data_IF_675517612581
#
_entry.id   IF_675517612581
#
_cell.length_a   1.000
_cell.length_b   1.000
_cell.length_c   1.000
_cell.angle_alpha   90.00
_cell.angle_beta   90.00
_cell.angle_gamma   90.00
#
_symmetry.space_group_name_H-M   'P 1'
#
loop_
_entity.id
_entity.type
_entity.pdbx_description
1 polymer ?
#
# COMPACT_ATOMS: atom_id res chain seq x y z
N UNK A 1 -3.69 -18.23 -30.47
CA UNK A 1 -4.72 -18.73 -29.47
C UNK A 1 -4.41 -17.75 -28.45
N UNK A 2 -5.62 -16.86 -27.86
CA UNK A 2 -5.47 -15.87 -27.46
C UNK A 2 -5.13 -16.34 -25.31
N UNK A 3 -4.12 -15.38 -25.51
CA UNK A 3 -4.11 -15.82 -23.77
C UNK A 3 -4.71 -13.93 -23.45
N UNK A 4 -5.38 -14.39 -22.52
CA UNK A 4 -6.30 -13.32 -21.74
C UNK A 4 -5.84 -12.91 -20.89
N UNK A 5 -5.23 -11.73 -20.32
CA UNK A 5 -5.16 -10.83 -19.50
C UNK A 5 -6.08 -10.56 -19.08
N UNK A 6 -6.58 -10.87 -17.31
CA UNK A 6 -7.22 -10.32 -16.94
C UNK A 6 -6.57 -9.01 -15.95
N UNK A 7 -6.43 -7.95 -16.18
CA UNK A 7 -6.14 -6.92 -15.91
C UNK A 7 -6.91 -6.78 -14.24
N UNK A 8 -6.34 -7.17 -13.42
CA UNK A 8 -6.79 -6.60 -11.69
C UNK A 8 -6.23 -5.15 -11.38
N UNK A 9 -7.12 -4.11 -12.25
CA UNK A 9 -7.42 -2.97 -11.53
C UNK A 9 -7.77 -3.17 -10.13
N UNK A 10 -6.99 -2.52 -8.92
CA UNK A 10 -7.26 -1.37 -7.76
C UNK A 10 -8.29 -2.12 -7.39
N UNK A 11 -7.72 -2.64 -5.75
CA UNK A 11 -8.13 -2.84 -4.32
C UNK A 11 -7.30 -2.78 -3.44
N UNK A 12 -6.89 -1.65 -2.46
CA UNK A 12 -6.02 -1.18 -2.01
C UNK A 12 -7.06 -1.70 -0.68
N UNK A 13 -6.81 -2.72 0.01
CA UNK A 13 -7.45 -3.44 1.41
C UNK A 13 -6.29 -3.37 2.06
N UNK A 14 -6.45 -2.48 3.01
CA UNK A 14 -5.95 -1.89 4.15
C UNK A 14 -5.52 -3.09 5.44
N UNK A 15 -4.79 -3.83 5.72
CA UNK A 15 -4.30 -4.17 7.00
C UNK A 15 -3.70 -5.79 6.95
N UNK A 16 -2.34 -4.91 6.68
CA UNK A 16 -1.48 -6.27 7.16
C UNK A 16 -0.21 -6.28 7.14
N UNK A 17 0.61 -5.50 8.12
CA UNK A 17 2.22 -5.41 8.60
C UNK A 17 2.93 -6.45 8.30
N UNK A 18 3.67 -6.35 7.07
CA UNK A 18 4.68 -7.42 6.99
C UNK A 18 5.42 -7.22 8.25
N UNK A 19 6.05 -8.44 9.16
CA UNK A 19 6.92 -8.52 9.73
C UNK A 19 7.92 -8.64 9.32
N UNK A 20 8.99 -7.75 8.81
CA UNK A 20 10.08 -7.52 8.28
C UNK A 20 11.29 -8.60 8.93
N UNK A 21 11.21 -9.53 8.83
CA UNK A 21 12.41 -10.76 9.19
C UNK A 21 13.11 -10.67 7.91
N UNK A 22 14.18 -9.59 8.13
CA UNK A 22 15.71 -9.94 7.74
C UNK A 22 15.68 -10.35 6.58
N UNK A 23 15.47 -10.56 5.08
CA UNK A 23 15.47 -11.57 3.57
C UNK A 23 16.81 -11.26 3.49
N UNK A 24 18.34 -12.46 3.64
CA UNK A 24 18.84 -12.44 2.64
C UNK A 24 18.61 -12.68 0.93
N UNK A 25 19.08 -12.22 0.22
CA UNK A 25 18.87 -12.07 -0.99
C UNK A 25 19.13 -13.52 -1.29
N UNK A 26 17.84 -13.99 -1.99
CA UNK A 26 17.60 -15.83 -2.29
C UNK A 26 17.06 -16.71 -1.75
N UNK A 27 15.91 -15.63 -1.01
CA UNK A 27 15.01 -16.97 -0.38
C UNK A 27 13.24 -16.52 -1.32
N UNK A 28 13.15 -18.23 -1.26
CA UNK A 28 11.51 -17.82 -2.04
C UNK A 28 10.81 -18.49 -0.19
N UNK A 29 10.15 -17.23 -0.42
CA UNK A 29 9.09 -17.30 0.88
C UNK A 29 7.75 -18.01 0.08
N UNK A 30 7.26 -19.37 1.11
CA UNK A 30 5.76 -19.94 0.86
C UNK A 30 5.28 -19.46 2.44
N UNK A 31 4.39 -18.86 2.09
CA UNK A 31 3.12 -18.31 2.12
C UNK A 31 2.36 -19.45 2.98
N UNK A 32 2.44 -20.71 4.41
CA UNK A 32 1.96 -21.52 4.90
C UNK A 32 0.46 -20.66 5.29
N UNK A 33 -0.56 -21.22 4.43
CA UNK A 33 -1.76 -20.78 5.50
C UNK A 33 -2.83 -21.92 6.31
N UNK A 34 -2.55 -21.53 7.72
CA UNK A 34 -3.07 -22.08 9.15
C UNK A 34 -4.49 -22.19 8.72
N UNK A 35 -4.94 -23.23 8.40
CA UNK A 35 -6.55 -23.33 8.42
C UNK A 35 -6.95 -23.49 9.47
N UNK A 36 -8.25 -22.43 10.35
CA UNK A 36 -8.72 -21.90 11.48
C UNK A 36 -9.41 -23.27 11.58
N UNK A 37 -9.37 -23.76 13.33
CA UNK A 37 -10.07 -24.85 13.54
C UNK A 37 -11.74 -24.88 12.87
N UNK A 38 -11.87 -24.21 13.06
CA UNK A 38 -13.69 -23.58 13.12
C UNK A 38 -14.25 -23.99 11.31
N UNK A 39 -14.09 -25.29 10.64
CA UNK A 39 -14.06 -26.01 9.65
C UNK A 39 -15.34 -26.31 10.32
N UNK A 40 -16.54 -25.75 9.41
CA UNK A 40 -17.86 -26.35 9.35
C UNK A 40 -18.53 -27.15 8.26
N UNK A 41 -18.05 -28.23 8.33
CA UNK A 41 -18.30 -29.14 7.15
C UNK A 41 -20.03 -28.81 6.65
N UNK A 42 -20.52 -28.54 5.80
CA UNK A 42 -21.99 -28.35 5.32
C UNK A 42 -22.29 -29.98 4.95
N UNK A 43 -22.96 -30.37 5.95
CA UNK A 43 -23.70 -31.45 5.38
C UNK A 43 -24.43 -31.88 4.51
N UNK A 44 -24.78 -32.98 3.86
CA UNK A 44 -25.04 -33.59 2.18
C UNK A 44 -26.22 -32.83 1.91
N UNK A 45 -27.49 -32.63 3.07
CA UNK A 45 -29.08 -31.87 3.36
C UNK A 45 -29.28 -31.13 3.12
N UNK A 46 -28.44 -30.19 2.52
CA UNK A 46 -27.98 -28.66 1.58
C UNK A 46 -28.78 -28.93 0.39
N UNK A 47 -30.05 -27.74 0.14
CA UNK A 47 -30.52 -27.52 -1.12
C UNK A 47 -29.60 -27.15 -2.34
N UNK A 48 -29.48 -27.73 -3.64
CA UNK A 48 -28.41 -27.73 -4.34
C UNK A 48 -28.14 -25.70 -4.75
N UNK A 49 -29.31 -24.80 -4.37
CA UNK A 49 -28.94 -23.89 -4.72
C UNK A 49 -28.22 -22.78 -3.58
N UNK A 50 -28.77 -23.43 -2.68
CA UNK A 50 -27.95 -22.82 -1.07
C UNK A 50 -26.38 -23.27 -1.13
N UNK A 51 -26.29 -24.50 -1.88
CA UNK A 51 -24.20 -24.82 -1.27
C UNK A 51 -23.62 -24.08 -2.68
N UNK A 52 -24.19 -24.22 -3.92
CA UNK A 52 -23.50 -23.09 -4.83
C UNK A 52 -23.20 -21.72 -4.46
N UNK A 53 -24.56 -21.02 -3.85
CA UNK A 53 -24.71 -19.61 -3.31
C UNK A 53 -23.50 -19.22 -1.98
N UNK A 54 -22.71 -20.37 -0.87
CA UNK A 54 -22.11 -20.59 -0.23
C UNK A 54 -21.03 -20.71 -0.63
N UNK A 55 -20.95 -22.14 -1.50
CA UNK A 55 -19.37 -22.01 -2.45
C UNK A 55 -18.84 -21.12 -3.33
N UNK A 56 -19.83 -20.02 -3.86
CA UNK A 56 -18.93 -18.77 -4.25
C UNK A 56 -19.62 -17.70 -3.21
N UNK A 57 -19.61 -18.26 -1.95
CA UNK A 57 -19.38 -16.78 -1.12
C UNK A 57 -20.40 -15.59 -1.67
N UNK A 58 -21.41 -16.01 -2.24
CA UNK A 58 -22.07 -15.20 -2.66
C UNK A 58 -22.61 -13.76 -1.68
N UNK A 59 -23.20 -14.43 -0.43
CA UNK A 59 -23.20 -13.21 0.64
C UNK A 59 -23.00 -13.83 1.61
N UNK A 60 -22.07 -12.88 2.81
CA UNK A 60 -21.84 -13.67 4.36
C UNK A 60 -22.36 -13.71 5.30
N UNK A 61 -23.96 -12.87 4.95
CA UNK A 61 -25.24 -13.41 5.57
C UNK A 61 -25.36 -14.80 5.65
N UNK A 62 -25.46 -15.44 4.44
CA UNK A 62 -25.89 -16.69 4.44
C UNK A 62 -24.88 -17.87 5.55
N UNK A 63 -23.76 -17.19 6.16
CA UNK A 63 -22.89 -17.74 6.97
C UNK A 63 -22.97 -17.65 8.51
N UNK A 64 -23.65 -16.55 8.71
CA UNK A 64 -24.36 -15.97 10.06
C UNK A 64 -25.15 -17.40 10.97
N UNK A 65 -24.53 -18.17 11.52
CA UNK A 65 -25.20 -19.15 12.54
C UNK A 65 -25.51 -18.26 14.00
N UNK A 66 -25.53 -17.44 14.72
CA UNK A 66 -26.32 -16.40 15.36
C UNK A 66 -25.70 -15.55 15.55
N UNK A 67 -27.78 -15.32 14.96
CA UNK A 67 -28.19 -13.33 15.34
C UNK A 67 -28.09 -12.91 16.36
N UNK A 68 -27.78 -13.42 17.81
CA UNK A 68 -27.65 -12.52 18.53
C UNK A 68 -26.08 -11.83 18.53
N UNK A 69 -25.35 -12.89 18.42
CA UNK A 69 -23.71 -12.50 18.02
C UNK A 69 -23.70 -10.99 17.29
N UNK A 70 -24.31 -11.45 15.78
CA UNK A 70 -24.06 -10.66 14.57
C UNK A 70 -24.75 -9.21 15.13
N UNK A 71 -26.12 -9.20 15.64
CA UNK A 71 -26.85 -8.41 16.11
C UNK A 71 -25.75 -7.55 17.09
N UNK A 72 -25.42 -7.79 18.10
CA UNK A 72 -23.84 -7.35 19.42
C UNK A 72 -23.40 -6.80 18.52
N UNK A 73 -22.64 -7.27 17.35
CA UNK A 73 -21.54 -6.70 17.02
C UNK A 73 -21.59 -5.59 15.53
N UNK A 74 -22.89 -5.91 14.99
CA UNK A 74 -23.65 -4.14 14.15
C UNK A 74 -23.71 -3.39 15.30
N UNK A 75 -24.24 -3.61 16.51
CA UNK A 75 -24.23 -2.66 17.43
C UNK A 75 -23.19 -2.23 17.83
N UNK A 76 -21.97 -2.96 17.97
CA UNK A 76 -20.63 -1.89 18.41
C UNK A 76 -20.01 -1.41 17.39
N UNK A 77 -20.22 -1.98 16.39
CA UNK A 77 -19.93 -1.44 14.80
C UNK A 77 -20.61 0.27 14.60
N UNK A 78 -21.79 0.35 14.82
CA UNK A 78 -22.59 1.47 14.70
C UNK A 78 -21.97 2.67 16.01
N UNK A 79 -22.07 1.70 17.22
CA UNK A 79 -21.44 2.34 18.55
C UNK A 79 -19.61 3.19 18.15
N UNK A 80 -19.10 2.30 17.64
CA UNK A 80 -17.38 2.61 17.35
C UNK A 80 -17.82 3.20 16.04
N UNK A 81 -18.41 3.69 15.19
CA UNK A 81 -18.77 4.99 14.07
C UNK A 81 -19.43 6.39 15.36
N UNK A 82 -19.96 6.22 15.59
CA UNK A 82 -20.73 7.43 16.24
C UNK A 82 -19.60 7.80 17.05
N UNK A 83 -18.73 6.89 17.96
CA UNK A 83 -17.49 7.73 18.53
C UNK A 83 -16.76 8.00 17.39
N UNK A 84 -16.72 9.36 17.14
CA UNK A 84 -15.77 10.07 16.21
C UNK A 84 -14.33 9.87 16.77
N UNK A 85 -13.81 9.13 15.55
CA UNK A 85 -11.76 9.16 15.39
C UNK A 85 -11.68 10.15 16.36
N UNK A 86 -10.71 9.88 17.20
CA UNK A 86 -10.13 10.72 18.49
C UNK A 86 -9.44 12.14 17.51
N UNK A 87 -9.43 13.05 17.31
CA UNK A 87 -9.25 13.85 16.59
C UNK A 87 -7.86 13.87 15.67
N UNK A 88 -7.82 12.98 14.44
CA UNK A 88 -6.44 13.27 13.75
C UNK A 88 -5.81 14.27 13.87
N UNK A 89 -4.56 14.16 14.71
CA UNK A 89 -3.72 15.39 14.72
C UNK A 89 -3.15 15.34 13.28
N UNK A 90 -3.14 16.34 12.77
CA UNK A 90 -3.01 17.05 11.32
C UNK A 90 -1.31 16.42 11.37
N UNK A 91 -0.81 15.46 10.91
CA UNK A 91 0.24 14.85 10.22
C UNK A 91 1.09 15.80 9.32
N UNK A 92 2.21 16.47 9.27
CA UNK A 92 2.51 17.38 8.25
C UNK A 92 3.10 15.81 7.18
N UNK A 93 3.52 14.87 7.83
CA UNK A 93 4.35 14.32 6.98
C UNK A 93 4.54 13.08 8.02
N UNK A 94 4.90 11.13 6.91
CA UNK A 94 5.30 10.46 8.13
C UNK A 94 6.40 9.76 7.51
N UNK A 95 7.57 9.85 8.45
CA UNK A 95 8.85 9.27 8.26
C UNK A 95 9.05 8.23 9.26
N UNK A 96 9.53 7.24 8.60
CA UNK A 96 9.63 5.81 9.84
C UNK A 96 11.30 6.17 9.71
N UNK A 97 11.85 6.05 10.82
CA UNK A 97 13.18 6.26 11.06
C UNK A 97 13.60 4.56 12.24
N UNK A 98 12.66 4.32 12.69
CA UNK A 98 12.91 2.35 13.16
C UNK A 98 11.99 2.19 13.83
N UNK A 99 11.47 0.49 14.22
CA UNK A 99 10.77 0.56 14.88
C UNK A 99 9.72 1.04 15.86
N UNK A 100 10.83 1.79 16.46
CA UNK A 100 9.78 2.79 17.57
C UNK A 100 9.61 3.92 17.59
N UNK A 101 10.16 4.72 16.49
CA UNK A 101 9.97 5.86 16.38
C UNK A 101 9.45 6.38 14.37
N UNK A 102 8.58 6.97 14.53
CA UNK A 102 7.65 7.21 13.34
C UNK A 102 7.57 8.79 13.48
N UNK A 103 8.11 9.86 12.86
CA UNK A 103 7.72 11.19 13.29
C UNK A 103 6.93 11.50 12.04
N UNK A 104 6.36 12.50 12.92
CA UNK A 104 5.11 13.63 12.45
C UNK A 104 5.03 14.92 11.90
N UNK A 105 6.49 15.86 12.44
CA UNK A 105 6.79 16.82 12.51
C UNK A 105 7.91 17.11 12.03
N UNK A 106 8.30 18.73 11.77
CA UNK A 106 9.84 18.70 12.05
C UNK A 106 10.10 18.74 12.82
N UNK A 107 9.66 18.94 14.07
CA UNK A 107 10.41 19.24 15.82
C UNK A 107 10.68 17.64 15.84
N UNK A 108 10.44 16.63 15.79
CA UNK A 108 10.51 15.21 15.99
C UNK A 108 11.97 14.75 15.66
N UNK A 109 12.63 15.66 14.77
CA UNK A 109 14.11 15.15 14.86
C UNK A 109 14.73 15.85 15.50
N UNK A 110 15.81 15.34 16.40
CA UNK A 110 16.72 15.80 17.32
C UNK A 110 17.83 16.15 16.46
N UNK A 111 18.98 15.33 15.02
CA UNK A 111 19.74 16.41 14.61
C UNK A 111 19.28 17.20 14.09
N UNK A 112 19.92 18.31 14.09
CA UNK A 112 20.22 19.61 13.43
C UNK A 112 20.38 19.23 11.64
N UNK A 113 20.92 18.34 11.85
CA UNK A 113 21.54 17.88 10.08
C UNK A 113 20.67 16.86 9.49
N UNK A 114 20.14 16.06 10.04
CA UNK A 114 19.23 15.26 9.47
C UNK A 114 17.56 15.94 9.03
N UNK A 115 17.61 17.03 9.70
CA UNK A 115 16.36 17.77 9.69
C UNK A 115 16.32 18.87 8.57
N UNK A 116 17.71 19.06 8.51
CA UNK A 116 18.39 20.01 7.26
C UNK A 116 18.20 19.12 5.98
N UNK A 117 18.55 18.01 6.07
CA UNK A 117 18.99 17.24 4.91
C UNK A 117 17.11 16.99 4.81
N UNK A 118 16.57 16.64 5.74
CA UNK A 118 14.87 15.93 5.28
C UNK A 118 14.29 16.87 4.72
N UNK A 119 14.54 18.14 4.67
CA UNK A 119 13.61 19.68 4.13
C UNK A 119 14.27 19.52 2.73
N UNK A 120 14.95 19.37 2.90
CA UNK A 120 15.64 19.61 0.93
C UNK A 120 14.92 18.00 0.70
N UNK A 121 15.02 17.02 1.10
CA UNK A 121 14.20 16.06 0.72
C UNK A 121 12.67 15.64 0.36
N UNK A 122 12.32 16.54 1.15
CA UNK A 122 10.67 17.02 1.04
C UNK A 122 10.77 17.50 -0.38
N UNK A 123 11.37 18.77 -0.19
CA UNK A 123 11.57 19.47 -2.00
C UNK A 123 11.90 18.53 -3.48
N UNK A 124 12.78 17.56 -2.95
CA UNK A 124 12.90 16.80 -4.40
C UNK A 124 12.10 16.02 -4.61
N UNK A 125 11.38 15.43 -3.40
CA UNK A 125 10.03 14.64 -3.80
C UNK A 125 9.29 14.80 -3.92
N UNK A 126 8.61 16.14 -3.96
CA UNK A 126 7.42 17.07 -4.70
C UNK A 126 7.86 17.30 -6.15
N UNK A 127 9.33 17.42 -6.68
CA UNK A 127 9.49 17.69 -8.43
C UNK A 127 9.81 16.37 -8.73
N UNK A 128 10.13 15.02 -7.55
CA UNK A 128 9.76 13.70 -8.28
C UNK A 128 8.66 13.30 -8.22
N UNK A 129 7.05 13.84 -7.85
CA UNK A 129 5.82 13.27 -7.85
C UNK A 129 5.91 14.21 -9.02
N UNK A 130 5.51 15.31 -9.61
CA UNK A 130 5.70 16.15 -11.01
C UNK A 130 5.89 15.37 -12.06
N UNK A 131 7.12 14.63 -12.08
CA UNK A 131 8.15 13.96 -13.01
C UNK A 131 7.18 12.67 -13.17
N UNK A 132 6.93 11.64 -12.10
CA UNK A 132 5.74 11.25 -11.92
C UNK A 132 4.66 11.37 -13.13
N UNK A 133 3.82 12.50 -12.71
CA UNK A 133 2.57 12.61 -12.97
C UNK A 133 2.72 13.14 -14.36
N UNK A 134 3.78 13.73 -15.02
CA UNK A 134 3.77 14.30 -16.45
C UNK A 134 4.48 12.59 -16.90
N UNK A 135 4.98 11.92 -16.42
CA UNK A 135 5.52 10.64 -17.10
C UNK A 135 3.67 9.63 -17.60
N UNK A 136 3.16 9.70 -16.49
CA UNK A 136 1.95 9.15 -16.62
C UNK A 136 0.81 9.78 -17.96
N UNK A 137 0.78 11.16 -17.78
CA UNK A 137 0.58 12.47 -19.08
C UNK A 137 1.21 11.49 -20.06
N UNK A 138 2.18 11.13 -20.56
CA UNK A 138 3.01 11.10 -21.92
C UNK A 138 2.65 9.47 -21.88
N UNK A 139 2.45 8.48 -21.15
CA UNK A 139 1.63 7.57 -21.14
C UNK A 139 0.36 7.38 -21.93
N UNK A 140 -0.26 8.13 -21.33
CA UNK A 140 -1.57 8.63 -21.70
C UNK A 140 -2.05 9.13 -22.75
N UNK A 141 -0.84 9.60 -23.45
CA UNK A 141 -1.26 10.43 -24.79
C UNK A 141 -1.06 9.29 -25.93
N UNK A 142 0.47 8.74 -25.54
CA UNK A 142 1.20 7.77 -26.19
C UNK A 142 -0.14 6.39 -26.66
N UNK A 143 -0.96 6.14 -25.59
CA UNK A 143 -2.00 4.99 -25.93
C UNK A 143 -3.37 5.40 -26.76
N UNK A 144 -3.15 6.97 -26.95
CA UNK A 144 -4.41 7.59 -27.94
C UNK A 144 -3.66 8.37 -29.10
N UNK A 145 -2.18 7.97 -28.77
CA UNK A 145 -1.61 8.94 -30.17
C UNK A 145 -1.59 7.64 -31.25
N UNK A 146 -1.50 8.56 -32.85
CA UNK A 146 -1.52 7.91 -33.98
C UNK A 146 -0.23 7.45 -34.16
N UNK A 147 0.40 6.68 -35.00
CA UNK A 147 1.90 5.90 -34.78
C UNK A 147 3.03 6.67 -35.37
N UNK A 148 2.58 7.28 -36.07
CA UNK A 148 3.71 8.63 -36.13
C UNK A 148 3.75 9.64 -34.71
N UNK A 149 3.03 9.71 -34.24
CA UNK A 149 2.69 10.48 -32.92
C UNK A 149 3.83 10.05 -31.81
N UNK A 150 3.47 8.21 -32.08
CA UNK A 150 4.25 7.42 -30.84
C UNK A 150 5.43 7.15 -31.35
N UNK A 151 6.15 7.25 -32.37
CA UNK A 151 7.24 7.33 -32.80
C UNK A 151 8.09 8.46 -31.89
N UNK A 152 7.44 9.56 -31.98
CA UNK A 152 8.14 10.35 -31.26
C UNK A 152 7.95 10.66 -30.13
N UNK A 153 6.65 10.19 -29.39
CA UNK A 153 6.33 9.89 -27.66
C UNK A 153 7.54 8.87 -27.26
N UNK A 154 7.76 8.08 -28.00
CA UNK A 154 8.65 6.98 -26.97
C UNK A 154 9.87 6.89 -26.61
N UNK A 155 10.98 8.13 -27.18
CA UNK A 155 12.18 8.31 -27.06
C UNK A 155 11.66 9.14 -25.61
N UNK A 156 11.06 9.69 -25.57
CA UNK A 156 11.13 10.92 -24.77
C UNK A 156 10.36 10.19 -23.47
N UNK A 157 9.06 9.27 -23.46
CA UNK A 157 9.12 8.41 -22.34
C UNK A 157 9.86 7.85 -21.49
N UNK A 158 11.21 7.16 -22.58
CA UNK A 158 12.17 6.03 -22.27
C UNK A 158 13.09 7.04 -21.28
N UNK A 159 13.59 8.12 -21.52
CA UNK A 159 14.15 9.24 -21.27
C UNK A 159 13.65 9.50 -19.70
N UNK A 160 12.75 9.83 -19.88
CA UNK A 160 12.09 10.43 -18.54
C UNK A 160 11.80 9.23 -17.28
N UNK A 161 11.34 8.55 -17.76
CA UNK A 161 11.55 6.57 -17.20
C UNK A 161 12.80 6.29 -15.88
N UNK A 162 13.91 6.51 -17.16
CA UNK A 162 15.17 6.45 -16.78
C UNK A 162 15.77 8.18 -15.72
N UNK A 163 15.31 8.44 -15.83
CA UNK A 163 15.28 10.05 -15.05
C UNK A 163 14.86 9.97 -13.80
N UNK A 164 13.29 9.23 -13.80
CA UNK A 164 12.56 8.34 -12.49
C UNK A 164 13.47 7.90 -11.94
N UNK A 165 13.94 6.68 -12.32
CA UNK A 165 14.55 5.81 -11.27
C UNK A 165 15.04 6.30 -11.15
N UNK A 166 16.50 7.09 -12.11
CA UNK A 166 17.41 7.93 -10.73
C UNK A 166 17.31 8.49 -9.99
N UNK A 167 16.33 9.56 -9.94
CA UNK A 167 15.91 10.06 -8.55
C UNK A 167 15.43 9.11 -7.58
N UNK A 168 14.33 7.66 -8.32
CA UNK A 168 14.15 7.04 -7.23
C UNK A 168 15.18 6.40 -6.30
N UNK A 169 16.46 6.04 -6.97
CA UNK A 169 17.58 5.76 -6.18
C UNK A 169 18.22 7.06 -4.94
N UNK A 170 18.25 8.03 -5.86
CA UNK A 170 19.17 9.18 -4.80
C UNK A 170 18.11 9.47 -3.58
N UNK A 171 16.94 9.57 -3.62
CA UNK A 171 15.76 9.39 -2.65
C UNK A 171 15.88 8.41 -1.76
N UNK A 172 16.40 7.33 -2.26
CA UNK A 172 16.44 5.82 -1.17
C UNK A 172 17.68 6.25 -0.67
N UNK A 173 18.70 6.83 -1.18
CA UNK A 173 20.34 6.81 -0.17
C UNK A 173 19.94 7.88 0.52
N UNK A 174 19.18 9.06 0.40
CA UNK A 174 18.85 10.38 0.90
C UNK A 174 18.14 10.11 2.21
N UNK A 175 17.47 9.40 2.02
CA UNK A 175 16.49 8.84 3.44
C UNK A 175 17.25 8.15 4.04
N UNK A 176 18.08 6.84 3.17
CA UNK A 176 19.05 6.05 4.61
C UNK A 176 19.77 6.76 4.93
N UNK A 177 20.86 8.32 4.95
CA UNK A 177 21.69 9.07 5.25
C UNK A 177 20.46 9.95 6.65
N UNK A 178 19.33 10.18 6.10
CA UNK A 178 18.41 10.82 7.12
C UNK A 178 18.46 10.06 8.45
N UNK A 179 18.24 9.17 7.85
CA UNK A 179 17.55 7.79 8.88
C UNK A 179 19.33 7.52 9.78
N UNK A 180 20.29 7.03 9.44
CA UNK A 180 21.87 7.34 9.96
C UNK A 180 22.05 8.46 11.07
N UNK A 181 22.11 9.49 10.02
CA UNK A 181 21.99 11.14 11.16
C UNK A 181 21.26 11.17 12.16
N UNK A 182 20.01 10.76 12.57
CA UNK A 182 18.87 10.64 13.20
C UNK A 182 19.15 9.67 14.58
N UNK A 183 19.50 8.13 13.97
CA UNK A 183 19.88 7.20 14.67
C UNK A 183 21.03 7.68 15.79
N UNK A 184 22.24 8.32 15.23
CA UNK A 184 23.63 8.59 15.41
C UNK A 184 23.27 9.79 16.80
N UNK A 185 21.90 10.61 16.76
CA UNK A 185 21.80 11.69 17.69
C UNK A 185 20.51 10.89 18.45
N UNK A 186 20.21 9.69 18.14
CA UNK A 186 19.16 9.28 19.48
C UNK A 186 20.23 8.47 20.66
N UNK A 187 21.60 8.11 20.08
CA UNK A 187 22.27 6.89 21.15
C UNK A 187 23.16 7.89 21.64
#
# INVERSE_FOLDING_TARGET
MTICMLLMNSIILVGLHPTETNHKKRSVSMYSYRMHPNKFMITSNLKRKKSKQLAMLHTIHDTWTDTTTVSNAKQRLSDAQLMRPAVQQKHQFEFVIDNWHTYHQFSDFRSPTAKKLFNSYCQQRKSFQQQKSKLKELRTDYMQASQENKQRLAPAILDLEKRIEQIAEENERTAIQIRSLEKESLN
#
